data_IF_946353041829
#
_entry.id   IF_946353041829
#
_cell.length_a   1.000
_cell.length_b   1.000
_cell.length_c   1.000
_cell.angle_alpha   90.00
_cell.angle_beta   90.00
_cell.angle_gamma   90.00
#
_symmetry.space_group_name_H-M   'P 1'
#
loop_
_entity.id
_entity.type
_entity.pdbx_description
1 polymer ?
#
# COMPACT_ATOMS: atom_id res chain seq x y z
N UNK A 1 0.28 -13.38 6.38
CA UNK A 1 -0.28 -12.02 5.02
C UNK A 1 -1.19 -11.51 5.83
N UNK A 2 -2.66 -12.15 6.24
CA UNK A 2 -3.12 -11.18 6.77
C UNK A 2 -3.24 -9.73 7.92
N UNK A 3 -2.12 -9.82 8.53
CA UNK A 3 -1.13 -8.66 9.52
C UNK A 3 -0.48 -7.52 8.09
N UNK A 4 -0.01 -8.16 7.16
CA UNK A 4 1.00 -7.49 6.06
C UNK A 4 -0.80 -6.32 5.32
N UNK A 5 -1.68 -6.90 5.08
CA UNK A 5 -2.37 -6.28 4.02
C UNK A 5 -3.01 -5.16 5.36
N UNK A 6 -3.33 -5.53 6.29
CA UNK A 6 -4.08 -4.84 7.65
C UNK A 6 -3.19 -3.47 7.97
N UNK A 7 -1.76 -3.36 7.39
CA UNK A 7 -1.21 -2.71 7.25
C UNK A 7 -0.12 -2.53 9.03
N UNK A 8 0.38 -3.37 9.28
CA UNK A 8 0.42 -4.19 10.97
C UNK A 8 2.17 -3.47 10.09
N UNK A 9 3.21 -2.78 11.08
CA UNK A 9 4.08 -2.46 10.63
C UNK A 9 5.40 -3.80 11.00
N UNK A 10 6.23 -3.33 10.15
CA UNK A 10 7.17 -4.54 9.76
C UNK A 10 7.96 -5.24 11.09
N UNK A 11 8.57 -4.42 12.29
CA UNK A 11 8.64 -4.89 13.37
C UNK A 11 7.66 -5.95 14.46
N UNK A 12 6.47 -5.96 13.92
CA UNK A 12 5.25 -6.41 14.10
C UNK A 12 5.48 -7.80 13.55
N UNK A 13 5.19 -8.02 12.06
CA UNK A 13 5.58 -9.41 11.71
C UNK A 13 6.48 -10.13 11.45
N UNK A 14 7.68 -9.35 11.90
CA UNK A 14 8.76 -10.15 12.19
C UNK A 14 8.61 -10.81 13.47
N UNK A 15 7.86 -10.01 14.59
CA UNK A 15 7.89 -10.83 15.80
C UNK A 15 6.55 -12.09 15.54
N UNK A 16 5.43 -11.89 14.68
CA UNK A 16 4.95 -12.96 14.62
C UNK A 16 4.94 -14.28 14.01
N UNK A 17 6.48 -14.04 13.22
CA UNK A 17 6.87 -15.09 12.46
C UNK A 17 7.55 -16.74 13.12
N UNK A 18 7.02 -16.52 14.64
CA UNK A 18 8.02 -17.60 15.17
C UNK A 18 9.50 -17.96 15.11
N UNK A 19 10.28 -16.27 14.75
CA UNK A 19 11.88 -16.31 14.78
C UNK A 19 12.10 -15.68 16.16
N UNK A 20 13.54 -16.26 17.32
CA UNK A 20 13.34 -15.32 18.57
C UNK A 20 14.22 -14.14 17.74
N UNK A 21 13.33 -12.55 18.11
CA UNK A 21 14.57 -11.70 17.87
C UNK A 21 15.80 -11.72 17.92
N UNK A 22 16.38 -12.25 18.57
CA UNK A 22 17.85 -12.61 18.64
C UNK A 22 19.04 -12.47 17.87
N UNK A 23 18.83 -13.20 16.79
CA UNK A 23 19.59 -13.67 15.86
C UNK A 23 19.91 -13.14 14.47
N UNK A 24 18.55 -12.04 14.09
CA UNK A 24 19.16 -11.51 12.50
C UNK A 24 18.80 -10.04 13.02
N UNK A 25 19.67 -9.15 12.43
CA UNK A 25 20.08 -8.07 12.56
C UNK A 25 18.65 -7.86 11.39
N UNK A 26 18.14 -6.12 12.35
CA UNK A 26 16.73 -5.87 11.83
C UNK A 26 16.89 -5.43 10.16
N UNK A 27 17.51 -5.62 9.25
CA UNK A 27 17.68 -5.35 8.15
C UNK A 27 17.83 -6.54 7.47
N UNK A 28 18.33 -7.67 7.88
CA UNK A 28 17.81 -9.37 6.84
C UNK A 28 16.92 -9.85 7.28
N UNK A 29 15.73 -9.32 8.22
CA UNK A 29 14.28 -9.47 8.17
C UNK A 29 13.67 -8.88 6.85
N UNK A 30 13.86 -7.59 6.49
CA UNK A 30 13.35 -7.11 5.38
C UNK A 30 13.89 -7.56 4.41
N UNK A 31 14.78 -8.13 3.84
CA UNK A 31 15.01 -8.04 2.55
C UNK A 31 14.42 -9.33 1.99
N UNK A 32 14.66 -10.41 3.05
CA UNK A 32 13.63 -12.14 2.91
C UNK A 32 12.17 -11.73 3.21
N UNK A 33 11.56 -10.75 3.65
CA UNK A 33 10.43 -10.76 3.88
C UNK A 33 10.08 -10.27 2.45
N UNK A 34 10.53 -9.04 1.66
CA UNK A 34 10.40 -8.39 0.19
C UNK A 34 10.31 -9.27 -1.07
N UNK A 35 11.19 -10.48 -0.57
CA UNK A 35 11.75 -11.15 -2.05
C UNK A 35 10.29 -12.59 -1.16
N UNK A 36 10.10 -12.90 -0.54
CA UNK A 36 9.19 -13.88 -0.48
C UNK A 36 7.56 -13.21 -1.16
N UNK A 37 7.98 -11.70 -0.49
CA UNK A 37 6.25 -11.13 -0.86
C UNK A 37 6.26 -11.03 -2.65
N UNK A 38 7.32 -10.62 -3.43
CA UNK A 38 7.42 -10.43 -4.63
C UNK A 38 7.19 -11.86 -5.59
N UNK A 39 7.88 -12.93 -4.82
CA UNK A 39 7.65 -14.54 -5.44
C UNK A 39 6.24 -14.88 -5.36
N UNK A 40 5.74 -14.27 -4.22
CA UNK A 40 3.93 -14.76 -3.86
C UNK A 40 3.19 -14.07 -4.90
N UNK A 41 3.22 -12.49 -4.68
CA UNK A 41 2.65 -12.16 -5.91
C UNK A 41 2.51 -12.01 -6.88
N UNK A 42 3.69 -12.79 -7.55
CA UNK A 42 4.16 -12.80 -8.96
C UNK A 42 3.27 -14.44 -9.39
N UNK A 43 3.52 -15.01 -8.29
CA UNK A 43 2.95 -16.54 -8.17
C UNK A 43 1.46 -16.32 -8.39
N UNK A 44 1.30 -15.80 -7.71
CA UNK A 44 -1.01 -15.37 -7.70
C UNK A 44 -1.13 -14.91 -8.44
N UNK A 45 -0.81 -14.23 -9.79
CA UNK A 45 -0.92 -13.42 -10.94
C UNK A 45 -0.63 -14.77 -11.64
N UNK A 46 -0.47 -15.47 -11.76
CA UNK A 46 0.02 -16.60 -12.70
C UNK A 46 -1.01 -17.57 -12.75
N UNK A 47 -1.21 -18.02 -11.54
CA UNK A 47 -2.07 -18.45 -11.15
C UNK A 47 -3.74 -18.32 -11.28
N UNK A 48 -3.45 -16.67 -11.47
CA UNK A 48 -5.38 -16.33 -11.52
C UNK A 48 -5.09 -15.93 -13.52
N UNK A 49 -4.07 -15.58 -13.91
CA UNK A 49 -4.19 -15.73 -15.34
C UNK A 49 -4.80 -16.85 -16.18
N UNK A 50 -4.24 -18.68 -14.98
CA UNK A 50 -4.64 -19.20 -16.02
C UNK A 50 -6.41 -19.48 -15.24
N UNK A 51 -6.83 -19.25 -14.15
CA UNK A 51 -8.25 -19.65 -13.23
C UNK A 51 -9.26 -18.42 -14.38
N UNK A 52 -8.60 -17.05 -14.14
CA UNK A 52 -9.80 -16.38 -15.10
C UNK A 52 -9.38 -16.25 -16.75
N UNK A 53 -8.68 -17.02 -17.69
CA UNK A 53 -8.73 -17.00 -18.62
C UNK A 53 -9.97 -17.30 -19.10
N UNK A 54 -11.18 -17.55 -18.87
CA UNK A 54 -12.22 -17.83 -19.62
C UNK A 54 -13.34 -17.30 -18.94
N UNK A 55 -12.92 -16.34 -18.26
CA UNK A 55 -13.96 -15.57 -17.17
C UNK A 55 -14.06 -14.14 -17.79
N UNK A 56 -15.23 -13.13 -18.74
CA UNK A 56 -14.87 -11.92 -19.34
C UNK A 56 -14.93 -11.16 -18.20
N UNK A 57 -14.14 -9.90 -18.84
CA UNK A 57 -13.68 -8.55 -17.81
C UNK A 57 -14.50 -8.08 -16.33
N UNK A 58 -16.09 -8.66 -16.92
CA UNK A 58 -16.76 -7.71 -15.94
C UNK A 58 -16.92 -8.55 -14.77
N UNK A 59 -16.89 -9.43 -14.72
CA UNK A 59 -17.25 -10.81 -13.98
C UNK A 59 -16.25 -11.05 -13.13
N UNK A 60 -14.60 -10.13 -13.42
CA UNK A 60 -13.37 -10.53 -12.55
C UNK A 60 -13.27 -9.53 -11.44
N UNK A 61 -14.63 -8.47 -10.92
CA UNK A 61 -14.53 -7.73 -10.25
C UNK A 61 -13.20 -7.25 -9.48
N UNK A 62 -12.38 -7.36 -8.41
CA UNK A 62 -11.26 -6.58 -7.43
C UNK A 62 -10.26 -7.75 -7.83
N UNK A 63 -10.34 -9.37 -7.95
CA UNK A 63 -9.71 -9.99 -8.72
C UNK A 63 -8.23 -9.18 -8.84
N UNK A 64 -8.15 -9.38 -10.30
CA UNK A 64 -7.08 -8.74 -10.93
C UNK A 64 -5.83 -7.95 -10.28
N UNK A 65 -6.58 -7.35 -9.14
CA UNK A 65 -5.81 -6.51 -8.34
C UNK A 65 -5.26 -7.38 -6.42
N UNK A 66 -5.50 -8.44 -6.45
CA UNK A 66 -5.04 -9.31 -5.72
C UNK A 66 -3.58 -9.15 -5.71
N UNK A 67 -2.55 -9.72 -6.94
CA UNK A 67 -1.78 -9.66 -6.49
C UNK A 67 -0.69 -8.85 -5.93
N UNK A 68 -1.45 -6.99 -6.72
CA UNK A 68 -1.01 -5.86 -6.71
C UNK A 68 -1.15 -5.25 -5.08
N UNK A 69 -2.74 -5.72 -4.45
CA UNK A 69 -2.82 -5.79 -3.08
C UNK A 69 -1.39 -6.63 -2.09
N UNK A 70 -1.59 -7.84 -2.61
CA UNK A 70 -0.41 -8.48 -1.75
C UNK A 70 1.15 -7.76 -1.38
N UNK A 71 1.41 -7.27 -2.75
CA UNK A 71 2.86 -6.85 -3.14
C UNK A 71 2.97 -5.67 -2.32
N UNK A 72 2.10 -4.81 -2.57
CA UNK A 72 1.34 -3.40 -1.78
C UNK A 72 1.49 -3.26 -0.34
N UNK A 73 0.83 -4.62 0.20
CA UNK A 73 -0.04 -4.38 1.89
C UNK A 73 -0.60 -3.73 2.13
N UNK A 74 -1.79 -3.99 1.10
CA UNK A 74 -3.21 -3.16 1.04
C UNK A 74 -4.76 -4.52 1.01
N UNK A 75 -5.74 -3.89 0.92
CA UNK A 75 -6.98 -4.53 0.64
C UNK A 75 -8.03 -3.67 -0.26
N UNK A 76 -7.54 -2.68 -0.94
CA UNK A 76 -8.46 -2.34 -1.98
C UNK A 76 -7.88 -2.10 -2.96
N UNK A 77 -8.08 -1.96 -3.84
CA UNK A 77 -8.10 -1.52 -5.39
C UNK A 77 -7.24 -0.12 -6.07
N UNK A 78 -8.05 0.63 -4.99
CA UNK A 78 -8.02 1.87 -5.05
C UNK A 78 -6.59 2.54 -4.39
N UNK A 79 -6.10 1.86 -3.33
CA UNK A 79 -5.10 1.72 -2.14
C UNK A 79 -3.60 1.14 -3.15
N UNK A 80 -3.67 0.47 -4.29
CA UNK A 80 -2.85 -0.09 -5.15
C UNK A 80 -2.13 1.59 -5.59
N UNK A 81 -3.07 1.99 -6.13
CA UNK A 81 -3.01 3.38 -7.38
C UNK A 81 -2.40 4.31 -6.53
N UNK A 82 -2.80 4.28 -5.17
CA UNK A 82 -2.04 5.62 -4.36
C UNK A 82 -0.54 4.87 -3.60
N UNK A 83 -0.23 3.50 -3.71
CA UNK A 83 0.80 2.74 -2.91
C UNK A 83 1.67 3.44 -4.33
N UNK A 84 1.64 2.58 -5.35
CA UNK A 84 2.29 3.13 -6.93
C UNK A 84 2.35 4.44 -7.47
N UNK A 85 1.71 5.21 -6.63
CA UNK A 85 1.98 6.63 -6.52
C UNK A 85 2.84 7.24 -5.68
N UNK A 86 3.29 6.43 -4.66
CA UNK A 86 4.43 6.75 -3.73
C UNK A 86 3.82 7.10 -2.18
N UNK A 87 2.51 7.49 -1.94
CA UNK A 87 1.71 6.95 -0.71
C UNK A 87 2.29 5.76 0.23
N UNK A 88 2.71 6.49 1.49
CA UNK A 88 3.35 5.01 2.19
C UNK A 88 1.89 4.21 2.79
N UNK A 89 2.26 2.89 2.78
CA UNK A 89 1.44 1.91 3.46
C UNK A 89 0.52 2.31 4.53
N UNK A 90 1.00 3.04 5.57
CA UNK A 90 0.08 3.15 6.61
C UNK A 90 -1.07 3.69 6.63
N UNK A 91 -1.23 5.17 5.40
CA UNK A 91 -2.38 6.17 5.30
C UNK A 91 -2.54 5.19 3.94
N UNK A 92 -2.57 4.40 3.05
CA UNK A 92 -2.95 3.85 1.87
C UNK A 92 -4.70 3.39 1.70
N UNK A 93 -4.62 2.69 3.03
CA UNK A 93 -6.19 2.59 2.71
C UNK A 93 -7.11 3.44 3.20
N UNK A 94 -6.92 4.29 4.13
CA UNK A 94 -7.73 5.43 4.43
C UNK A 94 -7.81 6.41 3.64
N UNK A 95 -6.76 6.75 2.94
CA UNK A 95 -6.76 7.87 1.77
C UNK A 95 -7.44 6.83 0.40
N UNK A 96 -7.32 5.68 0.05
CA UNK A 96 -8.49 4.89 -0.95
C UNK A 96 -9.69 4.99 -0.20
N UNK A 97 -9.98 5.25 1.19
CA UNK A 97 -11.67 5.49 1.26
C UNK A 97 -12.15 6.48 0.88
N UNK A 98 -11.15 7.50 1.44
CA UNK A 98 -10.82 9.16 0.96
C UNK A 98 -11.93 9.36 -0.58
N UNK A 99 -10.51 9.00 -1.21
CA UNK A 99 -10.67 8.74 -2.77
C UNK A 99 -11.81 8.02 -3.00
N UNK A 100 -12.66 6.99 -2.94
CA UNK A 100 -13.92 6.03 -2.90
C UNK A 100 -15.02 7.00 -2.63
N UNK A 101 -14.76 8.03 -1.76
CA UNK A 101 -15.72 8.37 -1.17
C UNK A 101 -16.05 10.09 -1.47
N UNK A 102 -15.31 10.21 -1.95
CA UNK A 102 -14.93 11.57 -3.31
C UNK A 102 -15.61 11.03 -4.64
N UNK A 103 -16.01 9.79 -4.83
CA UNK A 103 -16.45 9.59 -6.25
C UNK A 103 -15.38 9.60 -7.23
N UNK A 104 -14.07 9.15 -6.99
CA UNK A 104 -13.68 8.91 -7.81
C UNK A 104 -13.41 7.69 -8.25
N UNK A 105 -13.44 7.61 -9.38
CA UNK A 105 -13.52 6.17 -9.97
C UNK A 105 -11.82 5.77 -10.44
N UNK A 106 -11.63 5.07 -11.20
CA UNK A 106 -10.30 4.61 -12.24
C UNK A 106 -9.54 5.78 -12.48
N UNK A 107 -8.60 6.06 -11.70
CA UNK A 107 -7.63 7.35 -12.47
C UNK A 107 -7.56 7.07 -13.48
N UNK A 108 -7.33 8.21 -14.64
CA UNK A 108 -7.07 8.00 -15.92
C UNK A 108 -5.48 7.80 -15.99
N UNK A 109 -4.55 8.68 -15.26
CA UNK A 109 -3.53 8.38 -14.95
C UNK A 109 -2.44 8.66 -13.90
N UNK A 110 -1.24 8.19 -13.17
CA UNK A 110 -0.73 8.48 -11.78
C UNK A 110 -0.74 10.10 -11.66
N UNK A 111 -0.54 10.31 -12.49
CA UNK A 111 -0.39 12.30 -12.31
C UNK A 111 -1.84 12.74 -11.82
N UNK A 112 -3.01 12.51 -12.12
CA UNK A 112 -3.98 12.73 -11.56
C UNK A 112 -3.74 12.13 -10.19
N UNK A 113 -3.55 11.23 -9.39
CA UNK A 113 -3.27 10.93 -8.20
C UNK A 113 -2.50 11.59 -7.91
N UNK A 114 -1.32 11.65 -8.23
CA UNK A 114 -0.38 12.81 -7.21
C UNK A 114 -0.68 14.26 -7.42
N UNK A 115 -1.44 15.03 -8.00
CA UNK A 115 -2.02 16.32 -7.81
C UNK A 115 -3.07 15.98 -6.98
N UNK A 116 -4.17 15.04 -6.61
CA UNK A 116 -4.85 15.06 -5.29
C UNK A 116 -4.36 14.86 -4.40
N UNK A 117 -3.10 13.65 -4.47
CA UNK A 117 -2.32 13.61 -3.01
C UNK A 117 -1.54 14.76 -2.69
N UNK A 118 -1.39 15.40 -3.63
CA UNK A 118 -0.82 17.29 -3.24
C UNK A 118 -1.91 17.98 -2.50
N UNK A 119 -3.27 17.73 -3.32
CA UNK A 119 -4.17 18.60 -2.84
C UNK A 119 -4.46 18.56 -1.57
N UNK A 120 -4.10 17.40 -0.71
CA UNK A 120 -4.83 17.12 0.13
C UNK A 120 -4.20 17.91 1.70
N UNK A 121 -4.95 18.39 2.36
CA UNK A 121 -4.82 19.26 3.54
C UNK A 121 -3.86 18.46 4.58
N UNK A 122 -3.46 19.00 6.00
CA UNK A 122 -3.00 18.30 7.05
C UNK A 122 -3.69 17.64 7.48
N UNK A 123 -4.70 18.07 7.82
CA UNK A 123 -5.79 17.55 8.54
C UNK A 123 -6.85 16.18 8.17
N UNK A 124 -6.78 16.11 6.64
CA UNK A 124 -6.97 15.12 6.10
C UNK A 124 -5.71 13.97 6.00
N UNK A 125 -4.54 14.22 5.85
CA UNK A 125 -3.07 13.50 6.29
C UNK A 125 -3.28 12.68 7.67
N UNK A 126 -3.66 13.61 8.45
CA UNK A 126 -4.13 13.24 10.16
C UNK A 126 -4.76 12.70 10.43
N UNK A 127 -6.22 12.75 10.18
CA UNK A 127 -7.59 11.63 9.82
C UNK A 127 -6.70 9.97 9.13
N UNK A 128 -5.89 10.36 8.20
CA UNK A 128 -5.65 9.25 7.67
C UNK A 128 -4.92 8.18 8.33
N UNK A 129 -4.44 8.93 8.94
CA UNK A 129 -3.32 8.54 10.08
C UNK A 129 -3.94 7.69 11.18
N UNK A 130 -4.76 8.70 11.66
CA UNK A 130 -5.32 8.17 12.96
C UNK A 130 -6.20 6.94 12.91
N UNK A 131 -6.72 6.64 11.74
CA UNK A 131 -6.86 5.09 11.28
C UNK A 131 -6.26 3.53 11.30
N UNK A 132 -4.79 3.95 11.92
CA UNK A 132 -3.95 3.03 11.40
C UNK A 132 -3.35 2.84 12.90
N UNK A 133 -2.24 1.90 12.56
CA UNK A 133 -1.65 0.93 13.77
C UNK A 133 -1.03 2.17 14.36
N UNK A 134 -0.59 2.30 15.80
CA UNK A 134 0.17 3.01 16.36
C UNK A 134 1.82 3.72 15.38
N UNK A 135 2.32 4.38 15.00
CA UNK A 135 3.42 4.84 15.02
C UNK A 135 3.94 6.15 15.30
N UNK A 136 5.45 6.46 15.48
CA UNK A 136 6.16 7.57 15.61
C UNK A 136 5.86 8.91 14.68
N UNK A 137 5.45 8.54 13.59
CA UNK A 137 5.11 9.15 12.22
C UNK A 137 3.96 10.22 12.60
N UNK A 138 4.28 10.98 12.35
CA UNK A 138 3.31 12.47 12.25
C UNK A 138 2.65 12.43 10.76
N UNK A 139 1.61 13.00 10.70
CA UNK A 139 0.87 13.27 9.30
C UNK A 139 1.95 14.00 8.94
N UNK A 140 2.61 14.93 9.37
CA UNK A 140 3.50 16.14 8.52
C UNK A 140 4.90 15.06 8.39
N UNK A 141 5.26 13.76 8.87
CA UNK A 141 6.34 13.09 8.74
C UNK A 141 5.86 11.94 7.23
N UNK A 142 4.57 12.23 7.00
CA UNK A 142 4.36 11.54 5.63
C UNK A 142 4.24 12.14 4.90
N UNK A 143 3.48 12.80 4.71
CA UNK A 143 3.95 14.18 3.45
C UNK A 143 5.14 14.63 3.10
N UNK A 144 6.42 14.74 3.75
CA UNK A 144 7.29 14.77 3.43
C UNK A 144 7.75 13.54 2.90
N UNK A 145 8.07 12.36 3.43
CA UNK A 145 8.26 11.04 3.17
C UNK A 145 7.90 11.50 1.61
N UNK A 146 6.06 11.27 1.24
CA UNK A 146 5.49 11.42 -0.19
C UNK A 146 6.28 12.22 -0.67
N UNK A 147 6.21 13.71 -0.79
CA UNK A 147 6.73 14.55 -1.20
C UNK A 147 8.33 14.59 -1.70
N UNK A 148 9.43 13.79 -0.73
CA UNK A 148 10.38 13.59 -1.26
C UNK A 148 10.51 12.12 -2.33
N UNK A 149 9.91 11.26 -2.22
CA UNK A 149 9.37 10.02 -3.02
C UNK A 149 9.03 10.31 -4.98
N UNK A 150 8.34 10.97 -4.80
CA UNK A 150 7.74 11.75 -5.99
C UNK A 150 7.76 12.76 -6.43
N UNK A 151 8.87 13.53 -6.31
CA UNK A 151 9.77 15.12 -6.29
C UNK A 151 9.00 16.24 -6.17
N UNK A 152 7.59 15.94 -5.71
CA UNK A 152 6.93 17.10 -5.24
C UNK A 152 7.15 18.05 -4.26
N UNK A 153 7.76 16.90 -3.10
CA UNK A 153 8.32 17.88 -1.91
C UNK A 153 9.40 19.46 -2.16
N UNK A 154 9.86 20.02 -3.76
CA UNK A 154 10.82 20.66 -4.08
C UNK A 154 9.87 21.61 -4.61
N UNK A 155 8.61 22.15 -4.55
CA UNK A 155 8.39 23.37 -4.70
C UNK A 155 7.98 24.32 -4.25
N UNK A 156 9.02 24.78 -3.34
CA UNK A 156 8.88 25.99 -2.73
C UNK A 156 10.24 26.94 -2.30
#
# INVERSE_FOLDING_TARGET
>A
MNAWVNGQPLHVLARLAEQPASERASGELDTDFFNQLSLISWGMGALQTIYLSDQEAPDRGEAPYVPAMLYFGVRRKEAVWLRMSGVPRPVAESLAQLWKKEERGEPANFSQIRRWVNSLSEAQWQEALARTAPTRLTARDLRVIWGSLTGEGRAR
#
